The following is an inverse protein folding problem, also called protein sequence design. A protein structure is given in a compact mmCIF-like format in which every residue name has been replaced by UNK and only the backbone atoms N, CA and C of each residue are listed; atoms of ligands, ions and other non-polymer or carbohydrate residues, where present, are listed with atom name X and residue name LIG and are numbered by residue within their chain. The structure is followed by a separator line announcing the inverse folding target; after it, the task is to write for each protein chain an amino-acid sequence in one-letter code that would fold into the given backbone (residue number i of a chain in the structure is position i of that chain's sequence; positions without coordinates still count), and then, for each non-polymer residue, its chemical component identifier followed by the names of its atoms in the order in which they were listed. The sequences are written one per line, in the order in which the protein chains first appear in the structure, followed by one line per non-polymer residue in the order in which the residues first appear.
data_IF_504224381090
#
_entry.id   IF_504224381090
#
_cell.length_a   1.000
_cell.length_b   1.000
_cell.length_c   1.000
_cell.angle_alpha   90.00
_cell.angle_beta   90.00
_cell.angle_gamma   90.00
#
_symmetry.space_group_name_H-M   'P 1'
#
loop_
_entity.id
_entity.type
_entity.pdbx_description
1 polymer ?
#
# COMPACT_ATOMS: atom_id res chain seq x y z
N UNK A 1 16.86 -3.73 -16.18
CA UNK A 1 16.54 -3.36 -15.25
C UNK A 1 15.41 -4.25 -14.33
N UNK A 2 16.69 -5.01 -13.36
CA UNK A 2 16.08 -5.92 -12.28
C UNK A 2 15.37 -4.59 -11.48
N UNK A 3 13.84 -4.01 -11.38
CA UNK A 3 13.44 -3.15 -9.90
C UNK A 3 13.29 -4.77 -8.76
N UNK A 4 13.21 -4.30 -7.88
CA UNK A 4 12.73 -5.20 -6.69
C UNK A 4 11.38 -4.84 -6.10
N UNK A 5 10.30 -4.22 -7.13
CA UNK A 5 8.89 -3.75 -7.05
C UNK A 5 8.22 -4.27 -7.90
N UNK A 6 7.10 -4.52 -7.77
CA UNK A 6 5.68 -5.25 -8.44
C UNK A 6 4.88 -5.54 -7.33
N UNK A 7 4.14 -6.42 -7.81
CA UNK A 7 2.85 -7.18 -7.46
C UNK A 7 2.93 -8.79 -7.66
N UNK A 8 2.59 -9.04 -6.72
CA UNK A 8 1.74 -10.75 -6.71
C UNK A 8 0.26 -10.77 -6.48
N UNK A 9 -0.72 -11.53 -7.22
CA UNK A 9 -1.97 -11.98 -7.04
C UNK A 9 -2.52 -12.99 -7.21
N UNK A 10 -3.06 -13.36 -5.73
CA UNK A 10 -3.61 -14.79 -5.96
C UNK A 10 -5.62 -14.57 -6.09
N UNK A 11 -6.35 -15.41 -7.05
CA UNK A 11 -7.66 -15.21 -6.94
C UNK A 11 -8.12 -16.63 -6.36
N UNK A 12 -8.94 -16.83 -5.85
CA UNK A 12 -10.19 -18.33 -5.59
C UNK A 12 -11.49 -17.85 -5.61
N UNK A 13 -12.30 -18.59 -5.98
CA UNK A 13 -13.72 -18.71 -5.81
C UNK A 13 -14.20 -19.27 -4.31
N UNK A 14 -15.16 -18.82 -3.49
CA UNK A 14 -15.42 -19.68 -2.01
C UNK A 14 -17.06 -19.28 -2.25
N UNK A 15 -17.95 -20.64 -2.94
CA UNK A 15 -19.21 -20.47 -3.16
C UNK A 15 -19.33 -19.77 -4.26
N UNK A 16 -20.00 -18.77 -4.25
CA UNK A 16 -20.75 -17.72 -5.68
C UNK A 16 -19.82 -16.76 -5.27
N UNK A 17 -19.21 -16.46 -4.35
CA UNK A 17 -17.95 -15.04 -4.04
C UNK A 17 -16.55 -15.70 -4.48
N UNK A 18 -16.39 -14.58 -5.21
CA UNK A 18 -14.78 -14.39 -5.97
C UNK A 18 -13.71 -13.03 -4.98
N UNK A 19 -12.98 -13.81 -4.89
CA UNK A 19 -11.61 -12.88 -3.82
C UNK A 19 -10.50 -12.99 -4.60
N UNK A 20 -10.21 -11.65 -4.61
CA UNK A 20 -8.75 -11.38 -4.88
C UNK A 20 -7.33 -10.73 -3.92
N UNK A 21 -6.53 -11.64 -3.64
CA UNK A 21 -5.82 -11.05 -2.42
C UNK A 21 -4.46 -10.89 -3.74
N UNK A 22 -3.78 -9.09 -2.93
CA UNK A 22 -2.65 -9.18 -3.65
C UNK A 22 -1.77 -8.10 -2.94
N UNK A 23 -0.56 -8.68 -3.02
CA UNK A 23 0.77 -8.15 -2.50
C UNK A 23 1.71 -7.22 -3.14
N UNK A 24 1.67 -6.26 -2.89
CA UNK A 24 2.60 -5.35 -3.36
C UNK A 24 3.86 -4.62 -2.82
N UNK A 25 5.24 -4.35 -3.51
CA UNK A 25 5.96 -3.31 -2.95
C UNK A 25 6.28 -2.06 -3.73
N UNK A 26 5.54 -1.31 -3.73
CA UNK A 26 5.43 -0.26 -4.34
C UNK A 26 7.11 1.20 -4.85
N UNK A 27 7.61 1.61 -5.43
CA UNK A 27 7.86 2.83 -5.19
C UNK A 27 8.75 3.86 -3.75
N UNK A 28 9.72 3.11 -3.29
CA UNK A 28 10.11 3.38 -1.82
C UNK A 28 10.87 5.40 -2.10
N UNK A 29 11.17 5.91 -0.69
CA UNK A 29 11.57 6.84 -1.22
C UNK A 29 10.74 8.26 -0.59
N UNK A 30 10.98 8.86 0.00
CA UNK A 30 9.90 10.18 0.40
C UNK A 30 9.12 10.89 -1.09
N UNK A 31 9.52 11.69 -1.70
CA UNK A 31 9.22 12.23 -2.92
C UNK A 31 8.33 11.05 -3.34
N UNK A 32 8.64 10.16 -3.70
CA UNK A 32 8.14 9.01 -4.83
C UNK A 32 6.57 8.80 -5.51
N UNK A 33 5.69 9.84 -4.54
CA UNK A 33 4.11 9.72 -4.66
C UNK A 33 3.74 9.19 -5.83
N UNK A 34 4.42 9.82 -6.99
CA UNK A 34 3.89 9.65 -8.26
C UNK A 34 3.98 8.54 -8.80
N UNK A 35 5.18 7.70 -8.84
CA UNK A 35 5.83 6.84 -9.08
C UNK A 35 4.85 5.81 -8.32
N UNK A 36 4.67 5.40 -6.97
CA UNK A 36 3.73 4.94 -6.53
C UNK A 36 2.48 4.77 -6.88
N UNK A 37 2.08 6.15 -7.36
CA UNK A 37 0.33 6.00 -8.31
C UNK A 37 0.61 5.73 -9.42
N UNK A 38 1.64 5.59 -10.29
CA UNK A 38 1.61 4.76 -11.28
C UNK A 38 2.09 3.03 -11.37
N UNK A 39 2.63 2.57 -10.16
CA UNK A 39 3.17 1.74 -10.08
C UNK A 39 1.35 0.96 -9.55
N UNK A 40 0.84 1.29 -8.61
CA UNK A 40 -0.73 1.35 -8.47
C UNK A 40 -1.11 1.04 -9.77
N UNK A 41 -1.45 1.71 -10.75
CA UNK A 41 -2.21 1.58 -11.84
C UNK A 41 -1.85 0.60 -12.90
N UNK A 42 -0.23 0.31 -12.90
CA UNK A 42 0.39 -0.84 -13.79
C UNK A 42 -0.04 -1.99 -13.45
N UNK A 43 -0.61 -2.12 -11.85
CA UNK A 43 -0.63 -3.68 -11.14
C UNK A 43 -2.36 -3.48 -11.75
N UNK A 44 -2.90 -2.21 -11.22
CA UNK A 44 -4.62 -2.73 -11.11
C UNK A 44 -4.43 -3.07 -12.66
N UNK A 45 -4.40 -2.37 -13.75
CA UNK A 45 -4.50 -2.43 -14.97
C UNK A 45 -4.00 -3.91 -15.89
N UNK A 46 -2.19 -4.05 -15.44
CA UNK A 46 -1.68 -4.87 -16.08
C UNK A 46 -1.68 -6.74 -15.38
N UNK A 47 -2.26 -6.49 -14.35
CA UNK A 47 -2.31 -7.82 -13.82
C UNK A 47 -3.62 -8.64 -14.03
N UNK A 48 -3.42 -9.77 -15.11
CA UNK A 48 -4.57 -10.88 -15.63
C UNK A 48 -4.66 -12.11 -15.61
N UNK A 49 -5.32 -12.46 -14.66
CA UNK A 49 -5.61 -14.49 -14.84
C UNK A 49 -5.94 -14.99 -15.59
N UNK A 50 -6.30 -16.38 -15.68
CA UNK A 50 -6.68 -17.19 -16.60
C UNK A 50 -7.87 -16.60 -16.71
N UNK A 51 -8.76 -16.84 -17.62
CA UNK A 51 -9.85 -16.75 -18.42
C UNK A 51 -9.96 -15.26 -18.95
N UNK A 52 -9.28 -14.42 -18.48
CA UNK A 52 -9.26 -12.85 -19.11
C UNK A 52 -9.39 -11.95 -17.83
N UNK A 53 -9.76 -12.68 -16.64
CA UNK A 53 -10.17 -11.77 -15.21
C UNK A 53 -9.42 -10.94 -14.97
N UNK A 54 -10.00 -9.72 -14.85
CA UNK A 54 -8.42 -9.16 -13.28
C UNK A 54 -9.06 -8.96 -12.33
N UNK A 55 -8.01 -7.90 -11.75
CA UNK A 55 -8.24 -7.57 -10.41
C UNK A 55 -9.45 -7.16 -10.03
N UNK A 56 -10.34 -5.96 -11.00
CA UNK A 56 -11.59 -5.59 -10.64
C UNK A 56 -12.37 -6.63 -10.34
N UNK A 57 -12.26 -7.91 -11.58
CA UNK A 57 -13.44 -8.42 -11.75
C UNK A 57 -13.77 -9.34 -10.81
N UNK A 58 -13.23 -9.11 -9.31
CA UNK A 58 -13.83 -9.56 -8.21
C UNK A 58 -14.52 -9.48 -7.17
N UNK A 59 -14.91 -9.86 -6.53
CA UNK A 59 -16.67 -9.56 -5.72
C UNK A 59 -15.70 -8.95 -4.51
N UNK A 60 -14.80 -9.23 -4.22
CA UNK A 60 -14.03 -8.85 -2.84
C UNK A 60 -12.36 -8.70 -3.40
N UNK A 61 -11.73 -7.21 -3.30
CA UNK A 61 -10.57 -7.33 -3.58
C UNK A 61 -9.63 -6.97 -2.79
N UNK A 62 -8.92 -7.48 -2.31
CA UNK A 62 -8.04 -6.60 -0.99
C UNK A 62 -6.32 -7.04 -1.26
N UNK A 63 -5.83 -5.46 -1.19
CA UNK A 63 -4.61 -5.40 -0.75
C UNK A 63 -3.76 -5.61 0.52
N UNK A 64 -2.99 -6.44 0.61
CA UNK A 64 -1.65 -6.75 1.44
C UNK A 64 -1.11 -6.50 1.04
N UNK A 65 -0.21 -5.13 1.57
CA UNK A 65 0.97 -4.41 0.35
C UNK A 65 1.78 -3.25 1.35
N UNK A 66 3.78 -3.49 1.34
CA UNK A 66 3.91 -2.54 1.55
C UNK A 66 3.96 -1.29 0.06
N UNK A 67 3.05 -0.62 0.31
CA UNK A 67 2.60 0.56 -0.59
C UNK A 67 3.47 1.61 -0.07
N UNK A 68 4.39 1.79 0.33
CA UNK A 68 5.27 2.94 0.51
C UNK A 68 5.14 4.38 1.07
N UNK A 69 3.52 4.68 0.90
CA UNK A 69 3.13 6.03 0.86
C UNK A 69 4.00 6.56 2.66
N UNK A 70 4.29 7.82 2.43
CA UNK A 70 4.76 7.87 3.73
C UNK A 70 4.24 9.65 4.12
N UNK A 71 4.20 9.98 5.29
CA UNK A 71 3.54 11.21 6.13
C UNK A 71 4.49 12.56 5.63
N UNK A 72 4.80 12.89 4.93
CA UNK A 72 5.30 14.13 3.83
C UNK A 72 3.81 14.78 3.59
N UNK A 73 2.60 13.68 3.81
CA UNK A 73 1.23 13.94 3.67
C UNK A 73 0.56 13.77 5.30
N UNK A 74 0.05 14.99 5.35
CA UNK A 74 -0.69 14.23 6.45
C UNK A 74 -1.79 13.84 6.30
N UNK A 75 -2.42 12.58 6.97
CA UNK A 75 -3.46 11.37 6.88
C UNK A 75 -4.80 12.25 6.10
N UNK A 76 -4.90 13.64 6.21
CA UNK A 76 -6.08 13.89 5.16
C UNK A 76 -5.42 14.63 4.11
N UNK A 77 -4.18 14.45 3.51
CA UNK A 77 -3.43 14.44 2.38
C UNK A 77 -3.49 13.23 1.70
N UNK A 78 -3.25 12.13 2.32
CA UNK A 78 -3.09 10.92 2.11
C UNK A 78 -4.70 10.43 1.86
N UNK A 79 -5.51 10.71 2.62
CA UNK A 79 -7.16 10.43 2.63
C UNK A 79 -7.63 11.73 1.53
N UNK A 80 -6.67 12.60 0.94
CA UNK A 80 -7.24 13.69 0.07
C UNK A 80 -6.75 12.81 -1.93
N UNK A 81 -5.29 12.40 -1.61
CA UNK A 81 -5.38 11.25 -2.83
C UNK A 81 -6.37 10.39 -3.03
N UNK A 82 -6.33 9.68 -2.36
CA UNK A 82 -7.26 8.26 -2.36
C UNK A 82 -8.83 9.03 -2.49
N UNK A 83 -9.33 10.10 -1.78
CA UNK A 83 -10.51 10.81 -2.00
C UNK A 83 -10.25 11.74 -3.21
N UNK A 84 -9.29 12.44 -4.05
CA UNK A 84 -9.62 13.12 -5.29
C UNK A 84 -9.42 11.56 -6.20
N UNK A 85 -9.66 10.82 -6.20
CA UNK A 85 -9.68 9.57 -6.75
C UNK A 85 -7.88 9.51 -7.97
N UNK A 86 -7.16 9.30 -7.42
CA UNK A 86 -5.94 9.13 -8.12
C UNK A 86 -5.89 7.33 -7.53
N UNK A 87 -5.86 7.27 -6.66
CA UNK A 87 -5.11 5.40 -6.18
C UNK A 87 -6.30 4.88 -5.67
N UNK A 88 -6.78 3.69 -5.71
CA UNK A 88 -7.52 3.43 -4.36
C UNK A 88 -9.16 3.25 -4.35
N UNK A 89 -9.56 3.70 -5.93
CA UNK A 89 -10.79 4.40 -5.49
C UNK A 89 -11.27 3.34 -5.44
N UNK A 90 -12.76 3.44 -4.16
CA UNK A 90 -13.59 2.67 -4.08
C UNK A 90 -13.49 1.96 -2.77
N UNK A 91 -12.37 1.28 -2.55
CA UNK A 91 -11.68 0.51 -1.68
C UNK A 91 -11.71 1.45 -0.21
N UNK A 92 -11.59 0.41 0.62
CA UNK A 92 -11.69 0.66 2.33
C UNK A 92 -10.48 0.37 2.75
N UNK A 93 -9.97 1.46 4.25
CA UNK A 93 -8.99 1.22 4.93
C UNK A 93 -9.75 0.96 6.04
N UNK A 94 -9.14 0.15 7.03
CA UNK A 94 -9.84 0.41 8.69
C UNK A 94 -9.26 1.15 9.43
N UNK A 95 -9.46 1.77 10.44
CA UNK A 95 -9.26 2.37 11.32
C UNK A 95 -7.31 2.15 11.74
N UNK A 96 -7.10 3.14 11.59
CA UNK A 96 -5.09 3.25 12.15
C UNK A 96 -4.91 3.86 13.56
N UNK A 97 -5.15 2.25 14.42
CA UNK A 97 -5.10 2.35 15.83
C UNK A 97 -3.52 1.71 16.42
N UNK A 98 -3.17 1.69 15.75
CA UNK A 98 -1.46 1.12 15.88
C UNK A 98 -0.43 2.18 15.82
N UNK A 99 1.10 1.77 15.88
CA UNK A 99 2.02 2.69 15.54
C UNK A 99 2.78 2.06 14.45
N UNK A 100 3.47 2.89 13.94
CA UNK A 100 4.12 2.79 12.38
C UNK A 100 4.88 1.23 12.56
N UNK A 101 4.46 1.01 11.59
CA UNK A 101 5.37 -0.41 11.16
C UNK A 101 6.99 -0.49 10.69
N UNK A 102 7.05 0.49 10.27
CA UNK A 102 8.04 0.91 9.63
C UNK A 102 8.79 1.85 10.51
N UNK A 103 10.45 2.24 10.04
CA UNK A 103 11.47 1.28 10.08
C UNK A 103 11.88 1.46 11.88
N UNK A 104 12.30 -0.04 11.93
CA UNK A 104 12.79 0.11 13.30
C UNK A 104 14.27 -0.64 13.39
N UNK A 105 15.15 -0.14 14.30
CA UNK A 105 16.44 -0.88 14.20
C UNK A 105 16.09 -2.58 14.77
N UNK A 106 16.91 -3.29 13.80
CA UNK A 106 16.80 -4.89 13.98
C UNK A 106 16.64 -5.05 15.32
N UNK A 107 15.96 -6.09 15.18
CA UNK A 107 16.07 -6.87 16.69
C UNK A 107 15.36 -6.30 17.99
N UNK A 108 14.81 -4.82 17.66
CA UNK A 108 14.43 -4.22 18.52
C UNK A 108 13.04 -3.24 18.29
N UNK A 109 11.94 -2.35 19.02
CA UNK A 109 11.10 -1.86 18.77
C UNK A 109 11.73 -0.28 18.81
N UNK A 110 12.81 -0.29 18.46
CA UNK A 110 12.74 1.41 18.71
C UNK A 110 13.21 2.40 17.11
N UNK A 111 12.49 2.66 16.80
CA UNK A 111 12.68 3.49 15.68
C UNK A 111 13.93 4.09 15.05
N UNK A 112 14.29 3.28 14.09
CA UNK A 112 15.58 3.78 13.39
C UNK A 112 16.59 5.10 13.40
N UNK A 113 17.39 4.72 14.20
CA UNK A 113 18.23 5.91 15.07
C UNK A 113 19.10 6.70 14.26
N UNK A 114 19.57 5.84 13.11
CA UNK A 114 20.43 7.01 12.54
C UNK A 114 20.07 7.69 11.49
N UNK A 115 18.40 8.22 11.64
CA UNK A 115 17.86 9.11 11.23
C UNK A 115 16.95 9.97 12.02
N UNK A 116 17.19 9.72 13.20
CA UNK A 116 17.39 10.13 14.66
C UNK A 116 17.34 12.08 14.93
N UNK A 117 17.98 12.84 13.34
CA UNK A 117 18.20 13.84 13.55
C UNK A 117 16.49 14.67 13.29
N UNK A 118 16.16 13.65 12.91
CA UNK A 118 14.50 14.29 12.75
C UNK A 118 13.74 14.04 14.32
N UNK A 119 12.68 15.25 14.76
CA UNK A 119 12.23 15.17 15.79
C UNK A 119 11.33 14.07 16.01
N UNK A 120 10.80 13.75 17.13
CA UNK A 120 9.66 12.55 17.60
C UNK A 120 8.80 12.41 16.50
N UNK A 121 7.95 13.91 16.50
CA UNK A 121 6.73 13.73 15.40
C UNK A 121 7.25 13.87 13.83
N UNK A 122 8.54 13.54 14.16
CA UNK A 122 8.80 13.30 12.47
C UNK A 122 9.15 11.68 12.25
N UNK A 123 9.97 10.98 13.05
CA UNK A 123 10.15 9.58 13.66
C UNK A 123 8.80 8.97 13.29
N UNK A 124 7.87 9.88 14.15
CA UNK A 124 6.55 9.23 13.83
C UNK A 124 5.81 9.82 12.50
N UNK A 125 6.41 10.22 11.27
CA UNK A 125 5.94 10.68 10.03
C UNK A 125 6.87 9.84 9.28
N UNK A 126 7.81 9.61 9.37
CA UNK A 126 8.94 9.40 8.29
C UNK A 126 9.07 8.04 7.97
N UNK A 127 8.49 7.11 8.44
CA UNK A 127 8.46 5.49 8.75
C UNK A 127 7.04 4.89 8.64
N UNK A 128 5.39 5.31 7.93
CA UNK A 128 4.62 4.56 7.52
C UNK A 128 4.68 4.08 6.03
N UNK A 129 5.56 3.04 6.36
CA UNK A 129 5.62 1.59 5.41
C UNK A 129 4.57 0.73 5.76
N UNK A 130 2.68 0.96 5.72
CA UNK A 130 2.27 0.26 5.81
C UNK A 130 2.01 -1.33 5.13
N UNK A 131 1.90 -1.93 5.74
CA UNK A 131 1.30 -3.29 5.24
C UNK A 131 0.05 -3.03 5.48
N UNK A 132 -0.38 -2.44 4.14
CA UNK A 132 -1.91 -1.85 4.54
C UNK A 132 -3.02 -3.35 4.09
N UNK A 133 -4.04 -2.74 4.88
CA UNK A 133 -5.13 -4.04 4.33
C UNK A 133 -6.19 -3.12 3.63
N UNK A 134 -6.25 -2.80 2.42
CA UNK A 134 -7.12 -2.04 1.71
C UNK A 134 -8.40 -3.31 0.65
N UNK A 135 -9.48 -2.88 1.44
CA UNK A 135 -10.37 -4.16 0.80
C UNK A 135 -11.71 -3.13 0.14
N UNK A 136 -11.96 -3.18 -0.97
CA UNK A 136 -13.32 -3.26 -2.14
C UNK A 136 -14.01 -4.08 -1.94
N UNK A 137 -15.42 -4.14 -1.75
CA UNK A 137 -16.77 -4.90 -1.84
C UNK A 137 -17.58 -4.21 -3.33
#
# INVERSE_FOLDING_TARGET
MAGNKGAVAIRMDYCDTSMCFVAAHLAAGQLAWEDRNNDYHTISEGLFFARGRTIDSHDNVIWVSDLNYRIALSNEELLNQMGARQVFVGYKEGDITFLPTYKYDNGTDVYDTRRADLPEQYIANSFWSFHRLIVQR
#
